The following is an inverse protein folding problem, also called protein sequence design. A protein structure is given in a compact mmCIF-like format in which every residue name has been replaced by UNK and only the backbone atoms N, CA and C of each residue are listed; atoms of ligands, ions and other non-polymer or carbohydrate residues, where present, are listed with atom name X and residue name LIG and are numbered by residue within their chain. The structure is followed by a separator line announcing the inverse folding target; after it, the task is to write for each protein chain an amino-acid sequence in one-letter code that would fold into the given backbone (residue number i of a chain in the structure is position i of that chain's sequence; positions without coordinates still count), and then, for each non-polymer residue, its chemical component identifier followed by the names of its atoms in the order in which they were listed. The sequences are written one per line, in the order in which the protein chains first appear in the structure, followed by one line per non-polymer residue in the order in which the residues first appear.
data_IF_289581154830
#
_entry.id   IF_289581154830
#
_cell.length_a   1.000
_cell.length_b   1.000
_cell.length_c   1.000
_cell.angle_alpha   90.00
_cell.angle_beta   90.00
_cell.angle_gamma   90.00
#
_symmetry.space_group_name_H-M   'P 1'
#
loop_
_entity.id
_entity.type
_entity.pdbx_description
1 polymer ?
#
# COMPACT_ATOMS: atom_id res chain seq x y z
N UNK A 1 -4.08 18.49 -35.98
CA UNK A 1 -3.16 19.18 -34.30
C UNK A 1 -2.62 18.09 -33.85
N UNK A 2 -1.07 18.09 -33.36
CA UNK A 2 -0.84 17.19 -32.61
C UNK A 2 -0.66 17.48 -31.05
N UNK A 3 -1.25 17.16 -30.19
CA UNK A 3 -1.28 17.34 -28.82
C UNK A 3 0.34 17.17 -27.78
N UNK A 4 0.28 18.07 -27.43
CA UNK A 4 1.57 18.86 -26.57
C UNK A 4 1.56 17.52 -25.89
N UNK A 5 2.88 17.14 -25.29
CA UNK A 5 3.09 16.39 -24.46
C UNK A 5 3.00 16.73 -22.84
N UNK A 6 1.86 16.75 -22.22
CA UNK A 6 1.32 16.99 -20.78
C UNK A 6 3.20 16.84 -20.01
N UNK A 7 3.43 18.00 -19.69
CA UNK A 7 4.68 17.77 -18.43
C UNK A 7 4.28 17.47 -17.17
N UNK A 8 4.65 16.58 -16.08
CA UNK A 8 3.94 15.74 -15.32
C UNK A 8 5.34 16.50 -13.82
N UNK A 9 6.17 17.02 -14.19
CA UNK A 9 6.83 17.57 -13.36
C UNK A 9 6.52 19.16 -12.77
N UNK A 10 5.74 18.72 -11.36
CA UNK A 10 5.26 20.40 -10.64
C UNK A 10 6.45 20.46 -9.44
N UNK A 11 6.57 21.58 -9.38
CA UNK A 11 7.71 22.00 -8.01
C UNK A 11 6.32 22.44 -6.91
N UNK A 12 6.58 22.10 -5.60
CA UNK A 12 5.82 22.00 -4.52
C UNK A 12 6.95 23.17 -3.71
N UNK A 13 5.84 24.14 -3.63
CA UNK A 13 6.54 25.07 -2.46
C UNK A 13 6.54 24.26 -0.71
N UNK A 14 7.52 23.01 -0.50
CA UNK A 14 7.42 22.60 0.88
C UNK A 14 8.94 23.41 1.19
N UNK A 15 8.78 23.69 3.16
CA UNK A 15 9.57 23.93 3.46
C UNK A 15 10.84 22.68 3.16
N UNK A 16 11.95 23.22 2.80
CA UNK A 16 13.66 22.13 2.15
C UNK A 16 14.52 22.65 3.28
N UNK A 17 14.71 21.77 4.30
CA UNK A 17 16.08 21.42 5.02
C UNK A 17 17.50 21.80 4.25
N UNK A 18 17.39 22.24 3.12
CA UNK A 18 18.65 22.35 2.34
C UNK A 18 18.12 23.59 1.11
N UNK A 19 19.10 23.56 0.15
CA UNK A 19 18.10 24.36 -1.09
C UNK A 19 17.71 23.39 -1.97
N UNK A 20 16.69 25.18 -2.28
CA UNK A 20 15.40 24.27 -3.04
C UNK A 20 15.47 23.77 -4.17
N UNK A 21 14.55 22.28 -4.69
CA UNK A 21 14.53 22.19 -5.79
C UNK A 21 13.82 22.94 -6.73
N UNK A 22 14.52 23.41 -7.73
CA UNK A 22 14.27 24.16 -9.27
C UNK A 22 13.62 23.66 -10.43
N UNK A 23 13.44 24.26 -11.38
CA UNK A 23 12.67 23.84 -12.75
C UNK A 23 13.69 23.32 -13.50
N UNK A 24 15.34 23.79 -12.80
CA UNK A 24 16.59 23.86 -14.02
C UNK A 24 17.69 22.04 -13.29
N UNK A 25 16.53 21.77 -12.17
CA UNK A 25 17.00 20.58 -11.54
C UNK A 25 16.27 19.45 -12.24
N UNK A 26 15.35 19.60 -12.84
CA UNK A 26 14.08 18.33 -13.58
C UNK A 26 14.80 17.80 -14.25
N UNK A 27 15.67 17.86 -14.88
CA UNK A 27 16.39 17.06 -15.76
C UNK A 27 17.41 15.54 -15.28
N UNK A 28 17.94 16.48 -14.09
CA UNK A 28 18.65 15.31 -12.92
C UNK A 28 17.62 14.39 -12.21
N UNK A 29 16.40 15.12 -12.34
CA UNK A 29 15.51 14.47 -11.19
C UNK A 29 15.21 13.26 -11.49
N UNK A 30 14.92 13.67 -13.28
CA UNK A 30 13.52 12.97 -14.27
C UNK A 30 15.15 11.42 -14.00
N UNK A 31 16.22 11.76 -14.53
CA UNK A 31 16.97 10.71 -15.03
C UNK A 31 17.79 9.68 -13.50
N UNK A 32 17.48 10.17 -12.44
CA UNK A 32 17.49 9.43 -11.20
C UNK A 32 16.32 8.81 -11.32
N UNK A 33 14.89 9.45 -10.53
CA UNK A 33 13.61 8.48 -10.66
C UNK A 33 13.65 7.45 -12.08
N UNK A 34 14.11 7.73 -12.42
CA UNK A 34 13.96 6.82 -14.16
C UNK A 34 14.91 5.59 -14.27
N UNK A 35 15.64 5.81 -13.90
CA UNK A 35 16.88 4.89 -13.65
C UNK A 35 16.85 3.77 -13.29
N UNK A 36 16.86 2.63 -13.98
CA UNK A 36 16.25 0.99 -13.17
C UNK A 36 17.38 0.48 -11.59
N UNK A 37 18.53 0.92 -11.86
CA UNK A 37 19.86 0.46 -11.34
C UNK A 37 19.40 1.80 -9.63
N UNK A 38 18.80 2.87 -9.59
CA UNK A 38 18.26 3.74 -8.55
C UNK A 38 16.98 3.18 -8.19
N UNK A 39 16.34 2.95 -9.07
CA UNK A 39 14.93 2.53 -8.64
C UNK A 39 15.04 0.85 -7.43
N UNK A 40 16.30 -0.34 -8.20
CA UNK A 40 15.95 -1.16 -7.23
C UNK A 40 17.15 -1.13 -5.74
N UNK A 41 17.89 -0.04 -6.24
CA UNK A 41 18.34 0.77 -4.33
C UNK A 41 17.53 1.01 -3.54
N UNK A 42 17.09 1.93 -4.36
CA UNK A 42 14.86 2.40 -3.72
C UNK A 42 14.29 2.07 -3.79
N UNK A 43 14.33 0.86 -2.29
CA UNK A 43 12.82 0.47 -2.21
C UNK A 43 11.87 1.52 -1.56
N UNK A 44 11.37 1.83 -3.15
CA UNK A 44 9.94 2.61 -3.10
C UNK A 44 9.29 1.53 -3.09
N UNK A 45 8.75 1.35 -1.26
CA UNK A 45 7.88 0.19 -1.09
C UNK A 45 6.50 2.05 -0.82
N UNK A 46 5.60 1.42 -2.53
CA UNK A 46 4.11 1.51 -2.19
C UNK A 46 3.51 0.76 -2.63
N UNK A 47 4.35 -0.60 -2.69
CA UNK A 47 3.38 -1.77 -2.84
C UNK A 47 3.95 -2.95 -2.90
N UNK A 48 4.27 -3.15 -1.45
CA UNK A 48 3.98 -4.52 -0.13
C UNK A 48 2.49 -3.69 0.30
N UNK A 49 1.61 -4.39 -0.53
CA UNK A 49 0.17 -4.69 0.40
C UNK A 49 0.61 -5.49 1.97
N UNK A 50 0.99 -4.62 2.86
CA UNK A 50 1.53 -5.37 4.26
C UNK A 50 -0.30 -5.64 4.22
N UNK A 51 -1.26 -7.11 4.34
CA UNK A 51 -2.59 -7.45 4.70
C UNK A 51 -2.09 -7.67 5.80
N UNK A 52 -2.43 -7.17 6.73
CA UNK A 52 -2.01 -7.64 8.71
C UNK A 52 -2.99 -8.68 8.91
N UNK A 53 -2.34 -9.82 9.35
CA UNK A 53 -2.96 -11.06 9.42
C UNK A 53 -3.83 -10.70 10.94
N UNK A 54 -4.90 -10.23 10.73
CA UNK A 54 -6.06 -10.30 12.22
C UNK A 54 -7.17 -10.92 12.24
N UNK A 55 -7.19 -11.64 12.94
CA UNK A 55 -8.44 -12.41 12.91
C UNK A 55 -9.30 -11.52 13.11
N UNK A 56 -10.34 -12.03 12.50
CA UNK A 56 -11.78 -10.91 12.16
C UNK A 56 -12.58 -11.10 13.85
N UNK A 57 -12.84 -9.79 14.48
CA UNK A 57 -13.24 -8.98 15.84
C UNK A 57 -14.68 -9.78 15.67
N UNK A 58 -15.63 -9.95 14.78
CA UNK A 58 -16.53 -10.06 14.52
C UNK A 58 -17.25 -11.47 15.39
N UNK A 59 -18.00 -11.79 16.09
CA UNK A 59 -18.63 -12.43 17.31
C UNK A 59 -19.66 -13.38 15.77
N UNK A 60 -19.92 -14.57 15.91
CA UNK A 60 -20.73 -15.67 15.45
C UNK A 60 -21.97 -15.48 16.36
N UNK A 61 -23.50 -15.69 15.56
CA UNK A 61 -24.32 -15.39 16.21
C UNK A 61 -25.13 -16.61 16.13
N UNK A 62 -26.23 -17.13 16.56
CA UNK A 62 -27.27 -18.01 16.40
C UNK A 62 -28.54 -17.40 15.81
N UNK A 63 -29.59 -18.26 15.42
CA UNK A 63 -31.08 -17.20 14.55
C UNK A 63 -31.69 -16.30 15.57
N UNK A 64 -31.02 -16.35 16.61
CA UNK A 64 -31.85 -15.71 17.77
C UNK A 64 -31.23 -14.73 17.87
N UNK A 65 -29.83 -14.31 17.55
CA UNK A 65 -28.84 -13.32 17.72
C UNK A 65 -28.34 -13.32 18.82
N UNK A 66 -27.78 -14.27 19.54
CA UNK A 66 -27.51 -14.74 20.28
C UNK A 66 -25.60 -15.32 20.19
N UNK A 67 -24.95 -14.51 20.93
CA UNK A 67 -23.43 -14.77 20.61
C UNK A 67 -23.13 -16.44 21.10
N UNK A 68 -22.37 -17.27 19.89
CA UNK A 68 -22.20 -18.51 20.27
C UNK A 68 -21.04 -18.50 20.94
N UNK A 69 -20.61 -19.85 21.55
CA UNK A 69 -19.90 -20.32 22.69
C UNK A 69 -19.02 -21.25 22.36
N UNK A 70 -17.36 -21.00 22.29
CA UNK A 70 -16.88 -22.16 21.90
C UNK A 70 -17.09 -23.42 22.82
N UNK A 71 -17.03 -24.62 22.48
CA UNK A 71 -17.13 -25.63 23.00
C UNK A 71 -16.43 -26.28 23.69
N UNK A 72 -16.18 -26.13 25.12
CA UNK A 72 -15.54 -26.74 26.72
C UNK A 72 -15.10 -25.27 26.77
N UNK A 73 -15.31 -24.08 26.28
CA UNK A 73 -14.83 -22.71 27.27
C UNK A 73 -15.58 -21.68 27.26
N UNK A 74 -15.65 -20.46 28.19
CA UNK A 74 -16.30 -19.63 27.78
C UNK A 74 -16.33 -18.76 27.14
N UNK A 75 -15.38 -18.89 26.52
CA UNK A 75 -14.99 -17.80 25.57
C UNK A 75 -15.95 -17.91 23.85
N UNK A 76 -15.97 -16.61 23.77
CA UNK A 76 -17.05 -16.36 22.41
C UNK A 76 -16.22 -16.89 21.12
N UNK A 77 -17.45 -17.61 20.32
CA UNK A 77 -16.77 -18.19 18.79
C UNK A 77 -16.99 -16.56 17.86
N UNK A 78 -15.42 -16.65 17.42
CA UNK A 78 -15.61 -15.74 15.97
C UNK A 78 -15.51 -16.04 14.54
N UNK A 79 -15.87 -15.67 13.96
CA UNK A 79 -16.14 -15.79 12.59
C UNK A 79 -14.97 -16.53 11.90
N UNK A 80 -14.96 -17.55 11.76
CA UNK A 80 -14.12 -18.67 10.90
C UNK A 80 -13.83 -18.21 9.02
N UNK A 81 -12.90 -17.19 9.00
CA UNK A 81 -12.81 -16.27 7.66
C UNK A 81 -11.82 -17.57 7.09
N UNK A 82 -12.28 -17.85 5.79
CA UNK A 82 -10.94 -18.42 4.89
C UNK A 82 -9.99 -17.75 4.52
N UNK A 83 -8.91 -18.40 4.60
CA UNK A 83 -7.40 -18.13 4.16
C UNK A 83 -7.66 -18.01 2.61
N UNK A 84 -6.84 -17.07 1.86
CA UNK A 84 -6.63 -17.56 0.91
C UNK A 84 -5.47 -16.46 0.38
N UNK A 85 -4.07 -17.58 0.40
CA UNK A 85 -2.82 -16.73 -0.23
C UNK A 85 -2.61 -17.18 -1.44
N UNK A 86 -2.14 -16.10 -2.07
CA UNK A 86 -1.24 -16.23 -3.36
C UNK A 86 -0.68 -14.81 -3.15
N UNK A 87 0.64 -15.19 -2.88
CA UNK A 87 1.59 -14.09 -3.32
C UNK A 87 1.91 -14.04 -4.69
N UNK A 88 1.33 -13.27 -5.43
CA UNK A 88 1.05 -12.83 -6.95
C UNK A 88 2.25 -11.88 -6.47
N UNK A 89 3.31 -11.81 -7.44
CA UNK A 89 4.17 -10.57 -7.83
C UNK A 89 3.42 -10.44 -9.41
N UNK A 90 2.48 -9.27 -9.20
CA UNK A 90 2.30 -8.51 -10.28
C UNK A 90 3.69 -7.71 -11.02
N UNK A 91 3.95 -8.32 -12.04
CA UNK A 91 5.13 -7.67 -12.94
C UNK A 91 4.12 -6.94 -13.63
N UNK A 92 4.14 -5.89 -14.18
CA UNK A 92 3.62 -5.42 -15.09
C UNK A 92 4.59 -5.04 -16.22
#
# INVERSE_FOLDING_TARGET
MKKAKKDWFKLKKYPHIGRPISIKDKKRVMSYILNPENITKHSFLPFIHKTSLVRKFRKEYNEEGNPIKTEGTNKIQRVKGQKKESFSMQVI
#
